data_IF_549067518070
#
_entry.id   IF_549067518070
#
_cell.length_a   1.000
_cell.length_b   1.000
_cell.length_c   1.000
_cell.angle_alpha   90.00
_cell.angle_beta   90.00
_cell.angle_gamma   90.00
#
_symmetry.space_group_name_H-M   'P 1'
#
loop_
_entity.id
_entity.type
_entity.pdbx_description
1 polymer ?
#
# COMPACT_ATOMS: atom_id res chain seq x y z
N UNK A 1 -5.68 1.62 13.52
CA UNK A 1 -5.03 3.39 12.95
C UNK A 1 -4.96 3.49 12.02
N UNK A 2 -5.90 4.58 11.67
CA UNK A 2 -4.84 5.01 9.97
C UNK A 2 -3.93 5.44 9.61
N UNK A 3 -3.42 4.73 8.83
CA UNK A 3 -1.77 5.04 8.36
C UNK A 3 -1.51 6.52 7.93
N UNK A 4 -0.88 6.98 8.27
CA UNK A 4 -0.48 8.42 7.75
C UNK A 4 -0.07 8.43 6.11
N UNK A 5 -0.51 9.74 5.94
CA UNK A 5 -0.72 9.60 3.74
C UNK A 5 0.89 9.06 3.47
N UNK A 6 1.99 9.35 3.88
CA UNK A 6 3.18 8.99 3.64
C UNK A 6 3.37 7.89 3.79
N UNK A 7 2.86 7.23 4.85
CA UNK A 7 3.64 6.09 5.24
C UNK A 7 3.08 5.06 4.54
N UNK A 8 1.83 4.86 3.57
CA UNK A 8 1.35 4.16 3.09
C UNK A 8 2.15 4.53 1.57
N UNK A 9 2.64 5.69 0.86
CA UNK A 9 2.88 5.59 -0.02
C UNK A 9 4.38 4.65 0.19
N UNK A 10 5.13 4.68 0.82
CA UNK A 10 6.48 3.95 1.29
C UNK A 10 6.10 2.64 1.39
N UNK A 11 5.44 2.01 1.73
CA UNK A 11 5.02 0.85 1.90
C UNK A 11 4.21 0.09 0.51
N UNK A 12 3.68 0.97 -0.15
CA UNK A 12 3.15 0.63 -1.36
C UNK A 12 4.78 0.47 -2.13
N UNK A 13 5.58 1.41 -2.35
CA UNK A 13 6.71 1.76 -3.16
C UNK A 13 7.88 0.51 -2.81
N UNK A 14 8.08 0.45 -1.58
CA UNK A 14 8.91 -1.13 -1.15
C UNK A 14 8.13 -2.43 -1.58
N UNK A 15 7.05 -2.70 -1.75
CA UNK A 15 6.55 -3.63 -2.57
C UNK A 15 6.61 -3.62 -3.81
N UNK A 16 6.79 -2.80 -4.62
CA UNK A 16 6.86 -2.62 -5.85
C UNK A 16 8.33 -2.62 -6.23
N UNK A 17 9.33 -2.60 -5.50
CA UNK A 17 10.87 -3.25 -5.50
C UNK A 17 10.67 -4.47 -6.29
N UNK A 18 9.59 -5.42 -5.70
CA UNK A 18 9.82 -6.75 -5.63
C UNK A 18 9.32 -7.45 -7.52
N UNK A 19 8.56 -6.21 -7.80
CA UNK A 19 8.24 -6.11 -9.56
C UNK A 19 6.54 -5.98 -9.75
N UNK A 20 6.12 -5.53 -10.65
CA UNK A 20 4.55 -5.18 -10.76
C UNK A 20 3.76 -6.18 -10.11
N UNK A 21 2.81 -5.51 -8.69
CA UNK A 21 1.88 -6.06 -8.45
C UNK A 21 0.46 -4.99 -8.70
N UNK A 22 -0.58 -6.12 -8.48
CA UNK A 22 -1.84 -5.44 -8.57
C UNK A 22 -2.32 -5.10 -7.15
N UNK A 23 -3.14 -3.89 -7.21
CA UNK A 23 -3.99 -3.37 -5.89
C UNK A 23 -3.85 -4.05 -4.66
N UNK A 24 -5.04 -5.01 -5.15
CA UNK A 24 -5.31 -6.57 -4.25
C UNK A 24 -4.12 -6.96 -3.69
N UNK A 25 -2.71 -7.31 -4.50
CA UNK A 25 -1.54 -7.82 -4.07
C UNK A 25 -0.95 -6.98 -3.19
N UNK A 26 -1.06 -5.79 -3.59
CA UNK A 26 -0.14 -4.60 -2.58
C UNK A 26 -0.71 -4.48 -1.49
N UNK A 27 -2.28 -4.52 -0.59
CA UNK A 27 -3.06 -4.70 0.20
C UNK A 27 -3.00 -6.40 0.81
N UNK A 28 -2.57 -6.99 0.14
CA UNK A 28 -2.11 -8.07 1.12
C UNK A 28 -0.95 -8.68 1.56
N UNK A 29 0.09 -8.23 0.65
CA UNK A 29 1.54 -7.89 0.93
C UNK A 29 2.14 -7.05 2.20
N UNK A 30 1.01 -5.36 2.28
CA UNK A 30 1.05 -5.13 4.03
C UNK A 30 0.38 -6.07 5.08
N UNK A 31 -0.76 -6.28 4.63
CA UNK A 31 -1.33 -7.36 6.21
C UNK A 31 -0.27 -8.13 6.18
N UNK A 32 0.23 -9.17 5.03
CA UNK A 32 1.29 -10.03 5.59
C UNK A 32 2.45 -9.62 6.33
N UNK A 33 3.31 -8.82 5.70
CA UNK A 33 4.06 -8.33 6.22
C UNK A 33 4.14 -7.78 7.53
N UNK A 34 2.86 -7.16 8.19
CA UNK A 34 2.37 -6.53 9.36
C UNK A 34 1.84 -7.98 10.00
N UNK A 35 1.93 -9.09 10.26
CA UNK A 35 1.06 -9.71 10.97
C UNK A 35 -0.44 -10.05 11.05
N UNK A 36 -0.71 -9.03 10.04
CA UNK A 36 -2.63 -9.05 10.46
C UNK A 36 -2.18 -7.56 10.85
N UNK A 37 -1.59 -6.75 11.66
CA UNK A 37 -1.49 -5.61 12.02
C UNK A 37 -2.32 -4.55 11.24
N UNK A 38 -1.56 -4.45 9.68
CA UNK A 38 -2.05 -3.10 9.07
C UNK A 38 -2.62 -3.77 8.15
N UNK A 39 -4.57 -3.05 7.87
CA UNK A 39 -5.41 -3.38 6.91
C UNK A 39 -5.47 -2.27 6.39
N UNK A 40 -5.25 -2.97 5.20
CA UNK A 40 -4.95 -1.60 4.30
C UNK A 40 -6.44 -1.69 3.20
N UNK A 41 -7.41 -1.06 3.57
CA UNK A 41 -8.84 -0.55 2.78
C UNK A 41 -7.86 -0.03 1.07
N UNK A 42 -9.55 -0.62 0.27
CA UNK A 42 -9.46 -0.10 -0.96
C UNK A 42 -10.01 1.58 -1.11
N UNK A 43 -10.26 2.11 -0.22
CA UNK A 43 -10.67 3.50 0.21
C UNK A 43 -9.23 4.37 0.23
N UNK A 44 -8.80 3.80 1.07
CA UNK A 44 -6.90 4.36 1.25
C UNK A 44 -5.97 3.89 0.14
N UNK A 45 -5.94 2.92 -0.18
CA UNK A 45 -4.61 1.99 -1.36
C UNK A 45 -5.16 3.03 -2.52
N UNK A 46 -6.23 3.21 -3.63
CA UNK A 46 -6.55 3.49 -4.99
C UNK A 46 -6.21 5.18 -4.69
N UNK A 47 -6.64 5.90 -3.52
CA UNK A 47 -5.89 7.42 -3.73
C UNK A 47 -4.40 7.50 -3.53
N UNK A 48 -3.72 6.60 -2.68
CA UNK A 48 -2.27 6.37 -2.91
C UNK A 48 -1.44 6.00 -3.73
N UNK A 49 -2.09 5.30 -4.41
CA UNK A 49 -2.18 4.75 -5.67
C UNK A 49 -1.73 5.55 -7.28
N UNK A 50 -2.89 6.65 -6.86
CA UNK A 50 -2.89 7.34 -7.80
C UNK A 50 -2.34 9.16 -7.36
N UNK A 51 -1.72 9.31 -6.50
CA UNK A 51 -0.73 9.99 -5.97
C UNK A 51 0.48 9.45 -6.29
N UNK A 52 0.90 8.53 -6.20
CA UNK A 52 2.47 7.62 -6.55
C UNK A 52 2.66 7.82 -8.55
N UNK A 53 1.65 7.91 -8.56
CA UNK A 53 0.72 7.74 -10.38
C UNK A 53 1.45 9.11 -11.05
N UNK A 54 0.31 10.43 -10.20
CA UNK A 54 0.61 11.57 -10.66
C UNK A 54 1.79 12.37 -9.87
N UNK A 55 2.85 11.83 -10.06
CA UNK A 55 4.09 12.19 -9.31
C UNK A 55 5.19 12.19 -10.25
#
# INVERSE_FOLDING_TARGET
MALLQGTLDLLILRILVFGPRHGQGIARAIEESSEGELLVEHGALYPALQRLESR
#
